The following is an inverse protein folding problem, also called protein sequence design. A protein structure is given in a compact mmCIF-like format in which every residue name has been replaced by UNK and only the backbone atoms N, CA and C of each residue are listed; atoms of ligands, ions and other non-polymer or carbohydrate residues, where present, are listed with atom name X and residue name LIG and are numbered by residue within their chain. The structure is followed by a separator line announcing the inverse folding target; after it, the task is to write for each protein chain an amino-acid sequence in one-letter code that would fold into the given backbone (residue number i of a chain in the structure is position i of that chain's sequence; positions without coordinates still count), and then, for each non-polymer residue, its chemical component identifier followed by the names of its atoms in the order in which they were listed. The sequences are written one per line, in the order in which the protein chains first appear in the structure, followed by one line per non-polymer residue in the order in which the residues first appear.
data_IF_371559981748
#
_entry.id   IF_371559981748
#
_cell.length_a   1.000
_cell.length_b   1.000
_cell.length_c   1.000
_cell.angle_alpha   90.00
_cell.angle_beta   90.00
_cell.angle_gamma   90.00
#
_symmetry.space_group_name_H-M   'P 1'
#
loop_
_entity.id
_entity.type
_entity.pdbx_description
1 polymer ?
#
# COMPACT_ATOMS: atom_id res chain seq x y z
N UNK A 1 -1.66 2.78 -27.12
CA UNK A 1 -0.97 2.14 -26.63
C UNK A 1 -1.96 2.01 -25.50
N UNK A 2 -2.39 0.67 -24.50
CA UNK A 2 -3.43 0.71 -24.03
C UNK A 2 -2.35 0.92 -22.70
N UNK A 3 -2.76 2.22 -21.48
CA UNK A 3 -2.12 2.45 -20.12
C UNK A 3 -2.49 1.20 -19.50
N UNK A 4 -2.16 0.35 -19.31
CA UNK A 4 -2.81 -0.68 -18.13
C UNK A 4 -2.10 -0.56 -16.90
N UNK A 5 -2.90 0.39 -16.30
CA UNK A 5 -2.70 0.65 -14.97
C UNK A 5 -2.04 -0.23 -14.25
N UNK A 6 -1.07 -0.09 -13.47
CA UNK A 6 -0.62 -1.55 -12.43
C UNK A 6 -1.84 -1.28 -11.02
N UNK A 7 -2.04 -2.45 -10.80
CA UNK A 7 -3.00 -2.95 -9.62
C UNK A 7 -1.45 -3.36 -8.21
N UNK A 8 -1.87 -3.03 -7.39
CA UNK A 8 -0.36 -3.88 -6.43
C UNK A 8 -1.28 -4.25 -5.04
N UNK A 9 -1.21 -5.34 -4.32
CA UNK A 9 -1.45 -5.58 -3.01
C UNK A 9 -0.30 -6.29 -2.40
N UNK A 10 -0.92 -5.64 -1.45
CA UNK A 10 0.31 -5.57 -0.08
C UNK A 10 0.03 -6.65 1.34
N UNK A 11 -0.08 -7.81 1.65
CA UNK A 11 0.07 -8.34 2.92
C UNK A 11 0.69 -7.79 3.75
N UNK A 12 0.70 -7.34 4.72
CA UNK A 12 1.82 -6.74 5.67
C UNK A 12 1.48 -7.61 7.32
N UNK A 13 2.52 -7.71 7.02
CA UNK A 13 2.40 -8.47 8.76
C UNK A 13 3.83 -7.85 9.26
N UNK A 14 4.18 -8.07 10.97
CA UNK A 14 5.09 -7.78 11.61
C UNK A 14 6.50 -7.68 10.89
N UNK A 15 6.89 -8.11 10.35
CA UNK A 15 8.12 -8.70 9.28
C UNK A 15 8.18 -8.48 8.07
N UNK A 16 7.33 -8.59 7.54
CA UNK A 16 6.84 -8.90 5.72
C UNK A 16 6.06 -7.92 5.13
N UNK A 17 6.42 -7.60 4.03
CA UNK A 17 5.92 -7.06 3.12
C UNK A 17 5.52 -7.86 1.95
N UNK A 18 4.44 -8.55 1.84
CA UNK A 18 3.90 -9.59 0.76
C UNK A 18 3.50 -9.11 -0.57
N UNK A 19 3.89 -8.87 -1.33
CA UNK A 19 3.21 -8.26 -2.31
C UNK A 19 3.38 -8.86 -3.43
N UNK A 20 1.97 -8.13 -4.60
CA UNK A 20 1.81 -8.77 -5.99
C UNK A 20 1.58 -7.40 -6.72
N UNK A 21 1.89 -7.61 -7.82
CA UNK A 21 1.67 -6.54 -9.03
C UNK A 21 1.28 -7.75 -10.48
N UNK A 22 0.17 -6.74 -10.64
CA UNK A 22 -0.78 -6.99 -11.71
C UNK A 22 -0.69 -5.58 -12.43
N UNK A 23 -0.56 -5.91 -14.02
CA UNK A 23 -0.53 -7.71 -14.75
C UNK A 23 0.53 -7.98 -14.78
N UNK A 24 1.61 -7.80 -14.22
CA UNK A 24 2.74 -8.59 -14.44
C UNK A 24 2.77 -9.92 -13.94
N UNK A 25 1.85 -10.36 -12.91
CA UNK A 25 1.87 -11.32 -12.18
C UNK A 25 2.70 -11.69 -11.41
N UNK A 26 3.87 -10.69 -11.03
CA UNK A 26 4.76 -10.99 -10.00
C UNK A 26 4.85 -10.90 -8.66
N UNK A 27 4.92 -11.52 -7.75
CA UNK A 27 5.22 -11.35 -6.37
C UNK A 27 6.75 -11.62 -6.12
N UNK A 28 6.39 -10.89 -4.90
CA UNK A 28 7.81 -11.04 -3.91
C UNK A 28 7.35 -10.43 -2.35
N UNK A 29 8.60 -10.56 -1.78
CA UNK A 29 8.65 -10.21 -0.06
C UNK A 29 9.96 -9.53 0.05
N UNK A 30 9.48 -8.31 0.90
CA UNK A 30 10.81 -7.56 1.96
C UNK A 30 10.37 -7.32 3.08
N UNK A 31 11.35 -6.74 3.99
CA UNK A 31 10.88 -6.86 5.16
C UNK A 31 10.05 -5.23 5.31
N UNK A 32 9.37 -5.84 6.85
CA UNK A 32 8.18 -4.25 7.17
C UNK A 32 9.66 -3.23 7.96
N UNK A 33 10.59 -2.57 7.12
CA UNK A 33 11.49 -1.80 7.43
C UNK A 33 11.64 -0.80 6.93
N UNK A 34 12.16 0.31 7.18
CA UNK A 34 12.99 1.19 6.30
C UNK A 34 13.63 1.10 5.08
N UNK A 35 14.58 -0.20 5.19
CA UNK A 35 15.47 -0.20 3.66
C UNK A 35 14.14 -1.55 3.27
N UNK A 36 13.60 -2.31 3.48
CA UNK A 36 12.41 -3.13 2.89
C UNK A 36 11.38 -2.01 2.43
N UNK A 37 11.11 -0.73 2.84
CA UNK A 37 9.79 -0.09 2.23
C UNK A 37 11.05 0.81 1.14
N UNK A 38 12.11 0.81 1.29
CA UNK A 38 13.10 1.43 -0.29
C UNK A 38 12.93 0.08 -0.75
N UNK A 39 13.61 -0.62 -1.04
CA UNK A 39 13.55 -1.86 -2.06
C UNK A 39 12.05 -2.25 -2.31
N UNK A 40 11.02 -2.15 -1.65
CA UNK A 40 9.72 -2.27 -2.19
C UNK A 40 9.58 -0.72 -3.28
N UNK A 41 10.03 0.11 -3.21
CA UNK A 41 9.94 1.29 -3.97
C UNK A 41 10.33 0.76 -5.46
N UNK A 42 11.60 0.03 -5.40
CA UNK A 42 12.80 -0.27 -6.89
C UNK A 42 11.84 -1.20 -7.38
N UNK A 43 10.87 -1.90 -7.22
CA UNK A 43 9.64 -2.52 -8.37
C UNK A 43 8.55 -1.83 -8.50
N UNK A 44 8.46 -1.06 -7.65
CA UNK A 44 6.97 -0.37 -8.36
C UNK A 44 6.88 0.74 -9.34
N UNK A 45 6.16 0.75 -10.49
CA UNK A 45 6.07 1.65 -11.10
C UNK A 45 5.88 3.42 -10.71
N UNK A 46 5.93 4.42 -11.67
CA UNK A 46 5.90 5.92 -10.78
C UNK A 46 4.21 5.86 -10.53
N UNK A 47 4.21 6.65 -9.39
CA UNK A 47 2.89 6.90 -8.97
C UNK A 47 1.67 7.12 -10.02
N UNK A 48 2.06 7.70 -10.85
CA UNK A 48 1.17 7.83 -12.10
C UNK A 48 0.60 6.80 -12.91
N UNK A 49 1.27 5.81 -12.73
CA UNK A 49 1.05 4.56 -13.95
C UNK A 49 0.68 3.49 -12.59
N UNK A 50 0.40 3.70 -11.93
CA UNK A 50 -0.15 2.73 -10.58
C UNK A 50 -1.83 3.23 -10.63
N UNK A 51 -2.53 2.10 -10.53
CA UNK A 51 -4.18 2.51 -10.54
C UNK A 51 -4.39 2.49 -8.74
N UNK A 52 -3.85 1.35 -7.96
CA UNK A 52 -4.24 1.12 -6.91
C UNK A 52 -3.01 0.68 -5.80
N UNK A 53 -2.66 1.39 -4.34
CA UNK A 53 -1.89 0.09 -3.82
C UNK A 53 -3.08 -0.47 -2.35
N UNK A 54 -3.60 -1.57 -2.45
CA UNK A 54 -4.22 -2.29 -2.05
C UNK A 54 -3.44 -2.78 -0.58
N UNK A 55 -3.68 -2.34 0.92
CA UNK A 55 -2.94 -2.98 1.43
C UNK A 55 -3.63 -3.57 2.67
N UNK A 56 -4.06 -4.47 3.05
CA UNK A 56 -4.31 -5.27 4.55
C UNK A 56 -4.02 -5.04 5.89
N UNK A 57 -4.79 -4.19 6.69
CA UNK A 57 -4.40 -3.64 7.87
C UNK A 57 -4.45 -4.74 8.74
N UNK A 58 -3.41 -5.02 9.66
CA UNK A 58 -2.96 -6.29 10.40
C UNK A 58 -2.45 -5.22 11.62
N UNK A 59 -3.71 -5.47 12.54
CA UNK A 59 -3.53 -4.26 13.75
C UNK A 59 -1.83 -3.10 13.81
N UNK A 60 -1.70 -2.61 12.57
CA UNK A 60 -1.21 -1.45 12.89
C UNK A 60 0.36 -1.09 12.05
N UNK A 61 0.70 -2.45 11.89
CA UNK A 61 1.95 -2.76 10.85
C UNK A 61 1.71 -1.63 9.31
N UNK A 62 1.17 -1.57 9.07
CA UNK A 62 0.41 -1.08 7.17
C UNK A 62 0.60 0.32 7.17
N UNK A 63 1.26 1.31 8.74
CA UNK A 63 1.53 2.54 8.83
C UNK A 63 2.34 3.46 7.85
N UNK A 64 3.36 2.57 8.35
CA UNK A 64 4.66 2.68 7.94
C UNK A 64 4.46 2.82 6.35
N UNK A 65 4.58 1.82 5.78
CA UNK A 65 4.06 1.42 4.28
C UNK A 65 3.30 2.36 3.68
N UNK A 66 2.13 2.51 4.64
CA UNK A 66 1.19 2.76 4.06
C UNK A 66 1.57 4.64 4.01
N UNK A 67 2.07 5.46 4.83
CA UNK A 67 2.95 7.02 5.15
C UNK A 67 3.40 7.12 4.52
N UNK A 68 4.36 6.57 3.82
CA UNK A 68 5.48 6.43 2.60
C UNK A 68 4.70 6.73 1.18
N UNK A 69 3.81 5.47 1.04
CA UNK A 69 3.54 5.22 -0.16
C UNK A 69 2.40 6.14 -0.39
N UNK A 70 1.75 7.15 0.31
CA UNK A 70 1.06 7.99 0.14
C UNK A 70 1.59 9.29 0.59
N UNK A 71 2.68 9.73 0.97
CA UNK A 71 3.95 10.67 0.77
C UNK A 71 4.44 11.07 -0.60
N UNK A 72 4.32 9.69 -0.93
CA UNK A 72 5.32 9.88 -2.89
C UNK A 72 3.71 9.46 -3.82
N UNK A 73 2.56 9.83 -3.38
CA UNK A 73 1.52 10.62 -4.24
C UNK A 73 0.92 8.97 -4.57
N UNK A 74 1.45 7.64 -3.98
CA UNK A 74 1.14 6.39 -4.41
C UNK A 74 -0.61 6.44 -3.80
N UNK A 75 -1.56 6.02 -4.73
CA UNK A 75 -3.07 5.81 -4.75
C UNK A 75 -3.07 4.78 -3.47
N UNK A 76 -2.94 5.30 -2.05
CA UNK A 76 -2.89 3.77 -1.34
C UNK A 76 -4.68 3.80 -0.65
N UNK A 77 -4.86 2.48 -0.67
CA UNK A 77 -6.72 2.26 -0.07
C UNK A 77 -6.02 0.88 0.86
N UNK A 78 -6.28 1.25 2.12
CA UNK A 78 -6.03 0.39 3.27
C UNK A 78 -7.44 -0.23 3.88
N UNK A 79 -7.32 -1.54 3.55
CA UNK A 79 -8.64 -2.31 3.70
C UNK A 79 -8.54 -3.39 5.41
N UNK A 80 -9.46 -3.55 5.56
CA UNK A 80 -9.65 -4.39 6.83
C UNK A 80 -10.06 -5.64 6.30
N UNK A 81 -9.10 -6.65 6.99
CA UNK A 81 -9.05 -8.10 6.53
C UNK A 81 -10.60 -9.07 6.27
N UNK A 82 -11.33 -8.25 7.14
CA UNK A 82 -12.63 -9.07 7.21
C UNK A 82 -13.54 -8.28 5.78
N UNK A 83 -12.85 -7.16 5.38
CA UNK A 83 -13.69 -6.41 4.02
C UNK A 83 -13.78 -7.40 3.14
N UNK A 84 -11.78 -7.18 2.98
CA UNK A 84 -11.63 -8.53 1.88
C UNK A 84 -12.21 -9.93 1.89
N UNK A 85 -12.36 -10.67 3.18
CA UNK A 85 -13.13 -11.82 3.18
C UNK A 85 -14.33 -11.57 2.84
N UNK A 86 -15.12 -10.34 3.43
CA UNK A 86 -16.85 -10.45 2.91
C UNK A 86 -16.52 -10.44 1.17
N UNK A 87 -16.07 -9.56 0.46
CA UNK A 87 -15.74 -9.61 -1.10
C UNK A 87 -15.37 -10.69 -1.59
N UNK A 88 -14.20 -11.44 -0.85
CA UNK A 88 -13.84 -12.84 -2.01
C UNK A 88 -15.17 -14.12 -1.57
N UNK A 89 -15.96 -13.74 -0.67
CA UNK A 89 -17.15 -14.86 -0.29
C UNK A 89 -18.41 -14.56 -1.09
N UNK A 90 -18.44 -12.92 -1.35
CA UNK A 90 -19.48 -12.43 -2.32
C UNK A 90 -19.25 -13.16 -3.53
N UNK A 91 -17.80 -12.99 -3.78
CA UNK A 91 -17.11 -13.37 -5.38
C UNK A 91 -17.26 -14.95 -5.37
N UNK A 92 -17.48 -15.63 -4.85
CA UNK A 92 -17.95 -17.29 -4.66
C UNK A 92 -16.31 -17.79 -4.73
N UNK A 93 -15.23 -16.84 -4.29
CA UNK A 93 -13.89 -17.22 -4.76
C UNK A 93 -13.00 -18.00 -3.02
N UNK A 94 -14.19 -17.75 -2.01
CA UNK A 94 -13.61 -18.67 -0.58
C UNK A 94 -14.19 -19.92 -0.57
N UNK A 95 -13.04 -21.05 -0.63
CA UNK A 95 -12.97 -21.91 -0.02
C UNK A 95 -11.80 -21.70 0.95
N UNK A 96 -12.20 -22.19 2.44
CA UNK A 96 -11.53 -21.75 3.19
C UNK A 96 -10.56 -20.08 3.97
N UNK A 97 -10.40 -20.14 4.97
CA UNK A 97 -10.27 -18.64 5.83
C UNK A 97 -8.79 -18.98 5.93
N UNK A 98 -7.78 -18.35 4.78
CA UNK A 98 -6.60 -17.75 5.46
C UNK A 98 -5.70 -16.48 5.02
N UNK A 99 -5.15 -15.97 5.29
CA UNK A 99 -4.51 -14.67 5.25
C UNK A 99 -5.13 -14.13 3.83
N UNK A 100 -5.57 -12.87 3.40
CA UNK A 100 -5.94 -12.51 2.37
C UNK A 100 -4.13 -12.44 1.48
N UNK A 101 -3.93 -13.44 0.50
CA UNK A 101 -2.86 -13.36 -0.44
C UNK A 101 -2.79 -11.73 -1.23
N UNK A 102 -1.84 -11.37 -0.81
CA UNK A 102 -1.11 -10.27 -1.81
C UNK A 102 -1.63 -10.06 -2.97
N UNK A 103 -2.02 -11.30 -4.05
CA UNK A 103 -2.71 -11.49 -5.03
C UNK A 103 -3.71 -11.26 -5.49
N UNK A 104 -4.77 -11.68 -3.95
CA UNK A 104 -6.32 -11.33 -3.83
C UNK A 104 -6.62 -9.88 -3.54
N UNK A 105 -5.65 -9.39 -2.90
CA UNK A 105 -6.19 -7.80 -2.62
C UNK A 105 -5.43 -7.16 -4.26
N UNK A 106 -4.57 -7.39 -4.89
CA UNK A 106 -4.24 -6.79 -6.18
C UNK A 106 -5.60 -7.11 -7.21
N UNK A 107 -6.34 -8.01 -7.24
CA UNK A 107 -7.62 -8.42 -7.87
C UNK A 107 -8.21 -7.52 -7.44
N UNK A 108 -8.34 -7.81 -6.22
CA UNK A 108 -9.75 -6.72 -5.12
C UNK A 108 -9.64 -5.48 -5.90
N UNK A 109 -8.29 -5.14 -5.65
CA UNK A 109 -8.51 -3.38 -6.09
C UNK A 109 -8.85 -3.43 -7.41
N UNK A 110 -8.12 -4.25 -8.33
CA UNK A 110 -9.05 -4.32 -10.09
C UNK A 110 -10.38 -4.42 -10.14
N UNK A 111 -10.85 -5.13 -9.55
CA UNK A 111 -12.03 -5.23 -9.55
C UNK A 111 -13.02 -4.65 -8.86
N UNK A 112 -12.88 -3.78 -7.51
CA UNK A 112 -14.00 -3.15 -6.65
C UNK A 112 -13.59 -1.64 -7.49
N UNK A 113 -12.43 -1.72 -7.73
CA UNK A 113 -11.94 0.13 -7.66
C UNK A 113 -12.44 0.84 -6.54
N UNK A 114 -11.50 0.67 -5.36
CA UNK A 114 -12.33 1.22 -4.29
C UNK A 114 -11.98 2.26 -3.90
N UNK A 115 -12.38 3.26 -3.11
CA UNK A 115 -12.43 5.24 -3.47
C UNK A 115 -11.04 5.20 -2.55
N UNK A 116 -9.96 5.81 -3.40
CA UNK A 116 -9.11 6.24 -2.64
C UNK A 116 -9.44 7.22 -1.33
N UNK A 117 -9.31 6.83 -0.45
CA UNK A 117 -8.98 7.67 0.98
C UNK A 117 -7.97 8.35 1.09
N UNK A 118 -7.81 9.90 0.73
CA UNK A 118 -6.41 10.38 1.56
C UNK A 118 -6.20 9.83 2.62
N UNK A 119 -5.02 9.80 2.76
CA UNK A 119 -4.34 9.70 4.43
C UNK A 119 -4.10 11.06 4.62
N UNK A 120 -4.17 12.23 3.73
CA UNK A 120 -3.91 13.98 4.41
C UNK A 120 -5.38 14.21 5.21
N UNK A 121 -5.23 13.62 6.57
CA UNK A 121 -5.95 14.12 7.58
C UNK A 121 -4.88 14.52 8.60
N UNK A 122 -5.22 15.34 9.03
CA UNK A 122 -4.11 16.29 9.90
C UNK A 122 -4.06 15.79 11.80
N UNK A 123 -3.99 14.36 11.79
CA UNK A 123 -3.82 13.73 12.49
C UNK A 123 -2.90 12.99 13.37
N UNK A 124 -2.07 12.60 12.25
CA UNK A 124 -0.52 11.88 12.54
C UNK A 124 0.18 12.80 13.20
N UNK A 125 -0.11 14.23 13.19
CA UNK A 125 1.15 15.29 13.73
C UNK A 125 0.88 15.76 14.74
N UNK A 126 0.56 15.08 15.74
CA UNK A 126 0.43 15.38 17.74
C UNK A 126 1.28 14.66 17.95
N UNK A 127 2.66 15.28 18.23
CA UNK A 127 3.73 15.38 18.95
C UNK A 127 4.83 16.17 18.78
N UNK A 128 5.17 16.77 17.25
CA UNK A 128 5.67 17.97 16.80
C UNK A 128 5.34 19.14 16.34
N UNK A 129 5.57 20.24 17.30
CA UNK A 129 4.88 21.55 16.81
C UNK A 129 5.04 21.98 15.26
N UNK A 130 4.26 22.71 14.04
CA UNK A 130 4.83 22.83 13.41
C UNK A 130 4.97 24.60 13.44
N UNK A 131 6.78 24.86 13.62
CA UNK A 131 6.98 26.14 12.91
C UNK A 131 7.13 26.25 11.88
N UNK A 132 6.16 26.76 10.63
CA UNK A 132 6.56 27.32 9.09
C UNK A 132 6.83 28.77 9.57
N UNK A 133 7.62 29.50 9.17
CA UNK A 133 8.16 29.17 7.45
C UNK A 133 9.70 28.87 6.77
N UNK A 134 9.70 27.60 6.88
CA UNK A 134 11.40 27.43 6.25
C UNK A 134 11.18 26.06 4.91
N UNK A 135 11.63 26.60 3.48
CA UNK A 135 11.76 26.17 2.48
C UNK A 135 13.07 24.74 3.01
N UNK A 136 12.88 23.50 2.10
CA UNK A 136 13.72 22.25 2.51
C UNK A 136 13.19 21.72 3.68
N UNK A 137 12.55 20.71 3.74
CA UNK A 137 11.70 19.54 4.58
C UNK A 137 13.07 18.75 4.49
N UNK A 138 13.95 18.24 5.85
CA UNK A 138 14.76 17.36 6.12
C UNK A 138 14.41 15.89 6.05
N UNK A 139 13.15 15.58 6.25
CA UNK A 139 12.53 14.18 6.20
C UNK A 139 12.67 13.80 4.75
N UNK A 140 13.10 14.25 4.02
CA UNK A 140 12.89 13.42 2.51
C UNK A 140 14.79 13.21 2.64
N UNK A 141 15.91 13.68 3.23
CA UNK A 141 16.73 13.55 3.04
C UNK A 141 17.48 11.98 3.65
N UNK A 142 16.60 11.71 4.19
CA UNK A 142 16.95 9.93 4.42
C UNK A 142 16.62 8.61 3.90
N UNK A 143 15.99 9.50 2.57
CA UNK A 143 15.24 8.62 1.43
C UNK A 143 15.99 8.80 0.09
N UNK A 144 16.86 9.81 0.18
CA UNK A 144 17.55 10.04 -1.46
C UNK A 144 19.21 9.99 -1.22
N UNK A 145 19.64 9.78 -0.27
CA UNK A 145 20.88 9.13 -0.14
C UNK A 145 21.21 7.28 0.10
#
# INVERSE_FOLDING_TARGET
MQDQEQWIGIDVCKRWLDVHLRPQKQSFRVSNTASGIRELLTHLCPPEAVARVILESTGGYERSVALVLSTLAYPVVVINARQARNVAKAANQLAKTDPVDAAILAWFGEAMKPPIRSLASKSYFYSATPCFPCLLHPFLRIWVD
#
